data_IF_264670407218
#
_entry.id   IF_264670407218
#
_cell.length_a   1.000
_cell.length_b   1.000
_cell.length_c   1.000
_cell.angle_alpha   90.00
_cell.angle_beta   90.00
_cell.angle_gamma   90.00
#
_symmetry.space_group_name_H-M   'P 1'
#
loop_
_entity.id
_entity.type
_entity.pdbx_description
1 polymer ?
#
# COMPACT_ATOMS: atom_id res chain seq x y z
N UNK A 1 -4.26 -22.58 34.51
CA UNK A 1 -2.95 -22.31 33.95
C UNK A 1 -1.92 -22.75 32.84
N UNK A 2 -1.51 -24.09 32.62
CA UNK A 2 -1.09 -24.39 31.22
C UNK A 2 -1.79 -24.42 30.19
N UNK A 3 -3.32 -24.43 30.15
CA UNK A 3 -4.16 -24.32 29.12
C UNK A 3 -4.47 -22.93 28.63
N UNK A 4 -4.55 -21.71 29.77
CA UNK A 4 -4.34 -20.59 28.78
C UNK A 4 -3.47 -20.18 27.86
N UNK A 5 -2.43 -20.66 28.54
CA UNK A 5 -1.04 -20.06 26.94
C UNK A 5 -1.14 -20.68 25.89
N UNK A 6 -1.66 -21.91 25.99
CA UNK A 6 -1.83 -22.74 24.95
C UNK A 6 -2.98 -22.33 23.99
N UNK A 7 -4.20 -21.74 24.61
CA UNK A 7 -4.81 -20.59 23.88
C UNK A 7 -4.58 -19.30 23.49
N UNK A 8 -3.43 -18.67 24.16
CA UNK A 8 -2.62 -17.69 23.64
C UNK A 8 -1.75 -17.68 22.23
N UNK A 9 -0.90 -19.25 22.32
CA UNK A 9 -0.63 -19.73 21.16
C UNK A 9 -1.15 -19.43 19.95
N UNK A 10 -3.02 -20.26 20.19
CA UNK A 10 -3.48 -20.59 18.98
C UNK A 10 -4.26 -19.68 18.41
N UNK A 11 -4.70 -18.47 18.96
CA UNK A 11 -5.82 -17.55 18.72
C UNK A 11 -5.19 -15.89 18.42
N UNK A 12 -4.41 -15.81 18.72
CA UNK A 12 -3.86 -13.95 18.32
C UNK A 12 -4.83 -13.16 18.71
N UNK A 13 -5.06 -12.71 20.35
CA UNK A 13 -5.80 -11.95 20.66
C UNK A 13 -5.54 -10.50 20.49
N UNK A 14 -6.34 -9.49 19.84
CA UNK A 14 -5.95 -8.05 19.12
C UNK A 14 -5.32 -7.10 20.74
N UNK A 15 -4.40 -5.99 20.04
CA UNK A 15 -3.98 -5.48 21.04
C UNK A 15 -4.65 -4.88 22.24
N UNK A 16 -6.05 -4.87 22.07
CA UNK A 16 -6.76 -4.34 22.64
C UNK A 16 -7.34 -4.55 24.31
N UNK A 17 -7.13 -6.01 24.11
CA UNK A 17 -7.43 -7.04 25.18
C UNK A 17 -6.16 -7.22 25.99
N UNK A 18 -5.24 -6.45 25.97
CA UNK A 18 -3.81 -6.70 26.87
C UNK A 18 -3.83 -5.46 27.74
N UNK A 19 -4.39 -4.75 27.98
CA UNK A 19 -4.92 -3.34 28.32
C UNK A 19 -5.73 -3.04 28.74
N UNK A 20 -6.83 -3.13 30.53
CA UNK A 20 -7.44 -2.87 30.95
C UNK A 20 -7.26 -1.84 32.20
N UNK A 21 -7.16 -0.48 31.93
CA UNK A 21 -7.28 0.06 32.94
C UNK A 21 -8.87 0.45 33.85
N UNK A 22 -8.45 0.07 35.38
CA UNK A 22 -9.19 0.92 36.41
C UNK A 22 -8.58 1.59 37.26
N UNK A 23 -8.92 2.76 37.51
CA UNK A 23 -8.37 3.64 38.38
C UNK A 23 -9.21 3.63 39.59
N UNK A 24 -8.95 2.80 40.90
CA UNK A 24 -9.79 2.85 42.03
C UNK A 24 -9.05 4.43 43.44
N UNK A 25 -9.18 5.03 43.70
CA UNK A 25 -8.78 5.95 44.56
C UNK A 25 -8.93 5.98 46.18
N UNK A 26 -8.73 4.73 46.35
CA UNK A 26 -8.67 4.23 47.92
C UNK A 26 -8.33 3.09 47.99
N UNK A 27 -7.30 2.76 47.18
CA UNK A 27 -6.48 1.71 47.72
C UNK A 27 -4.99 2.21 47.13
N UNK A 28 -3.74 2.30 47.89
CA UNK A 28 -2.53 2.87 47.77
C UNK A 28 -1.73 1.52 47.23
N UNK A 29 -2.09 0.71 46.43
CA UNK A 29 -1.47 -0.23 45.91
C UNK A 29 -1.08 -0.33 44.51
N UNK A 30 -0.64 0.73 43.84
CA UNK A 30 -0.20 0.16 42.62
C UNK A 30 0.27 -0.61 41.52
N UNK A 31 0.09 -2.03 42.26
CA UNK A 31 0.94 -2.98 41.39
C UNK A 31 -0.01 -3.07 39.48
N UNK A 32 0.32 -2.85 38.94
CA UNK A 32 0.37 -3.71 37.47
C UNK A 32 0.66 -4.71 37.69
N UNK A 33 0.11 -5.63 37.20
CA UNK A 33 0.15 -6.65 37.65
C UNK A 33 0.71 -7.65 36.05
N UNK A 34 1.94 -7.79 36.19
CA UNK A 34 2.38 -8.40 34.63
C UNK A 34 2.50 -9.45 34.50
N UNK A 35 1.60 -10.20 33.12
CA UNK A 35 1.89 -11.57 32.73
C UNK A 35 3.09 -11.94 31.74
N UNK A 36 4.26 -11.57 32.52
CA UNK A 36 5.22 -11.89 31.65
C UNK A 36 6.54 -12.70 32.68
N UNK A 37 7.30 -13.25 32.24
CA UNK A 37 8.34 -13.48 33.73
C UNK A 37 9.05 -12.75 33.88
N UNK A 38 9.81 -12.71 34.88
CA UNK A 38 10.57 -11.51 35.88
C UNK A 38 11.70 -11.05 35.54
N UNK A 39 11.46 -9.86 34.51
CA UNK A 39 12.28 -8.82 34.24
C UNK A 39 13.22 -8.10 35.12
N UNK A 40 13.50 -8.68 36.53
CA UNK A 40 13.93 -7.82 37.33
C UNK A 40 15.63 -7.39 37.17
N UNK A 41 16.45 -7.90 36.13
CA UNK A 41 17.72 -7.81 36.00
C UNK A 41 17.94 -7.55 34.10
N UNK A 42 16.78 -6.79 33.51
CA UNK A 42 17.87 -6.39 31.84
C UNK A 42 17.48 -4.86 31.89
N UNK A 43 19.17 -4.47 32.21
CA UNK A 43 19.22 -3.18 31.48
C UNK A 43 18.74 -2.47 30.18
N UNK A 44 18.33 -1.25 29.95
CA UNK A 44 17.68 -0.91 28.94
C UNK A 44 19.56 -0.44 28.19
N UNK A 45 20.87 -0.66 28.79
CA UNK A 45 21.70 -0.78 27.98
C UNK A 45 22.20 -2.06 27.13
N UNK A 46 21.56 -3.14 28.03
CA UNK A 46 21.12 -4.35 27.03
C UNK A 46 20.70 -4.41 25.63
N UNK A 47 19.09 -4.10 26.29
CA UNK A 47 18.44 -4.12 25.09
C UNK A 47 18.63 -2.61 23.61
N UNK A 48 19.21 -2.33 24.10
CA UNK A 48 20.38 -0.95 23.06
C UNK A 48 21.13 -1.69 22.52
N UNK A 49 22.25 -2.08 22.67
CA UNK A 49 23.55 -3.04 22.37
C UNK A 49 23.54 -3.97 21.38
N UNK A 50 22.18 -4.80 22.15
CA UNK A 50 22.17 -6.19 21.61
C UNK A 50 20.68 -6.32 20.36
N UNK A 51 19.75 -5.63 21.02
CA UNK A 51 18.48 -5.65 19.94
C UNK A 51 18.66 -4.42 19.43
N UNK A 52 18.23 -3.22 19.44
CA UNK A 52 17.94 -2.34 18.72
C UNK A 52 19.19 -1.75 18.04
N UNK A 53 20.19 -1.56 18.33
CA UNK A 53 21.46 -0.93 17.56
C UNK A 53 21.67 -2.08 16.62
N UNK A 54 21.95 -3.57 16.68
CA UNK A 54 21.82 -4.74 15.71
C UNK A 54 21.27 -3.88 14.51
N UNK A 55 20.06 -4.43 15.43
CA UNK A 55 18.48 -4.59 13.58
C UNK A 55 18.06 -3.44 13.48
N UNK A 56 18.99 -2.33 13.76
CA UNK A 56 18.52 -0.81 13.50
C UNK A 56 18.16 -0.99 12.20
N UNK A 57 18.79 -1.46 11.16
CA UNK A 57 18.66 -1.16 9.81
C UNK A 57 17.45 -2.53 8.94
N UNK A 58 17.13 -3.13 9.82
CA UNK A 58 16.21 -3.78 9.56
C UNK A 58 14.69 -2.96 9.66
N UNK A 59 14.67 -1.84 10.86
CA UNK A 59 13.28 -1.31 11.19
C UNK A 59 13.05 -0.19 10.21
N UNK A 60 11.54 -0.73 9.79
CA UNK A 60 10.89 0.28 8.80
C UNK A 60 10.04 -0.37 7.60
N UNK A 61 9.50 0.10 6.72
CA UNK A 61 8.83 -0.04 5.96
C UNK A 61 9.63 -0.85 4.81
N UNK A 62 8.91 -2.08 4.34
CA UNK A 62 9.50 -2.76 3.19
C UNK A 62 8.88 -3.55 1.95
N UNK A 63 8.85 -3.60 1.14
CA UNK A 63 8.11 -4.33 -0.17
C UNK A 63 9.18 -5.90 -0.24
N UNK A 64 8.88 -7.03 -0.03
CA UNK A 64 9.32 -8.26 0.22
C UNK A 64 9.33 -8.48 -1.61
N UNK A 65 10.33 -9.58 -2.00
CA UNK A 65 10.62 -9.21 -3.95
C UNK A 65 10.27 -10.71 -4.16
N UNK A 66 8.83 -10.87 -4.15
CA UNK A 66 8.02 -11.72 -4.63
C UNK A 66 7.42 -11.76 -6.25
N UNK A 67 8.61 -11.81 -7.08
CA UNK A 67 8.37 -11.65 -8.24
C UNK A 67 7.30 -10.40 -8.76
N UNK A 68 6.32 -10.77 -9.91
CA UNK A 68 5.69 -9.49 -9.74
C UNK A 68 4.17 -9.26 -8.47
N UNK A 69 3.94 -9.88 -7.28
CA UNK A 69 3.30 -10.14 -6.53
C UNK A 69 3.83 -8.60 -5.38
N UNK A 70 4.77 -8.62 -5.26
CA UNK A 70 5.45 -7.61 -3.75
C UNK A 70 4.70 -8.24 -2.72
N UNK A 71 4.31 -6.97 -1.71
CA UNK A 71 3.86 -7.25 -0.46
C UNK A 71 4.36 -5.86 0.84
N UNK A 72 3.65 -5.97 1.66
CA UNK A 72 4.06 -4.52 2.39
C UNK A 72 4.87 -5.43 3.80
N UNK A 73 5.67 -4.83 4.17
CA UNK A 73 6.26 -5.51 5.80
C UNK A 73 6.23 -4.06 6.14
N UNK A 74 5.96 -4.00 7.72
CA UNK A 74 6.33 -3.19 8.69
C UNK A 74 7.01 -4.07 9.56
N UNK A 75 8.38 -3.76 10.15
CA UNK A 75 9.29 -4.00 10.98
C UNK A 75 9.22 -2.81 12.26
N UNK A 76 8.84 -3.55 13.69
CA UNK A 76 8.50 -2.24 14.33
C UNK A 76 8.82 -2.59 15.44
N UNK A 77 9.64 -2.02 16.84
CA UNK A 77 9.78 -2.03 18.08
C UNK A 77 9.02 -2.58 18.89
N UNK A 78 8.71 -3.35 19.68
CA UNK A 78 7.18 -3.21 20.84
C UNK A 78 7.56 -3.82 21.93
N UNK A 79 8.05 -3.53 22.81
CA UNK A 79 8.79 -3.57 23.90
C UNK A 79 9.95 -4.38 23.59
N UNK A 80 9.89 -4.99 24.53
CA UNK A 80 11.35 -6.16 23.87
C UNK A 80 11.83 -7.23 22.85
N UNK A 81 10.64 -7.00 21.82
CA UNK A 81 10.22 -7.86 20.65
C UNK A 81 11.13 -6.66 19.48
N UNK A 82 11.00 -7.45 18.02
CA UNK A 82 11.23 -6.46 17.45
C UNK A 82 10.60 -7.44 16.38
N UNK A 83 9.45 -7.15 15.50
CA UNK A 83 8.53 -7.61 15.01
C UNK A 83 8.30 -7.52 13.16
N UNK A 84 8.32 -8.43 12.57
CA UNK A 84 8.29 -7.88 10.91
C UNK A 84 6.57 -8.29 10.56
N UNK A 85 6.07 -7.24 10.81
CA UNK A 85 4.07 -7.20 10.27
C UNK A 85 4.00 -7.12 9.34
N UNK A 86 3.69 -7.98 8.14
CA UNK A 86 2.80 -8.28 6.95
C UNK A 86 1.50 -8.00 7.14
N UNK A 87 1.04 -6.83 6.10
CA UNK A 87 -0.02 -6.58 5.83
C UNK A 87 -0.64 -6.97 4.47
N UNK A 88 -1.63 -7.55 4.87
CA UNK A 88 -2.31 -8.37 3.38
C UNK A 88 -4.03 -7.10 3.11
N UNK A 89 -4.13 -6.95 2.23
CA UNK A 89 -5.51 -6.43 1.52
C UNK A 89 -6.80 -7.02 2.26
N UNK A 90 -8.08 -6.84 2.71
CA UNK A 90 -8.61 -7.43 2.99
C UNK A 90 -9.71 -8.22 1.81
N UNK A 91 -10.46 -9.14 1.98
CA UNK A 91 -11.03 -9.89 0.79
C UNK A 91 -11.69 -9.61 -0.29
N UNK A 92 -11.45 -9.59 -1.28
CA UNK A 92 -11.97 -9.13 -2.86
C UNK A 92 -13.42 -9.16 -2.62
N UNK A 93 -14.23 -8.15 -3.07
CA UNK A 93 -14.20 -6.55 -3.27
C UNK A 93 -14.18 -5.56 -1.74
N UNK A 94 -14.11 -5.92 -0.67
CA UNK A 94 -14.40 -5.31 0.44
C UNK A 94 -12.79 -4.35 0.79
N UNK A 95 -12.85 -3.15 -0.47
CA UNK A 95 -11.93 -2.37 -0.53
C UNK A 95 -12.00 -1.37 1.01
N UNK A 96 -13.11 -1.52 1.40
CA UNK A 96 -13.22 -0.10 2.68
C UNK A 96 -12.93 -1.44 4.09
N UNK A 97 -12.63 -2.79 4.05
CA UNK A 97 -12.54 -3.13 5.07
C UNK A 97 -10.48 -2.87 5.49
N UNK A 98 -10.74 -3.05 6.94
CA UNK A 98 -9.19 -2.97 7.73
C UNK A 98 -8.43 -4.08 6.99
N UNK A 99 -6.84 -3.31 6.84
CA UNK A 99 -6.11 -4.71 6.30
C UNK A 99 -5.54 -5.76 7.81
N UNK A 100 -6.06 -6.63 6.79
CA UNK A 100 -5.61 -8.26 7.43
C UNK A 100 -3.88 -7.91 7.52
N UNK A 101 -3.57 -8.30 8.91
CA UNK A 101 -1.85 -8.41 9.83
C UNK A 101 -1.59 -9.15 9.99
N UNK A 102 -0.23 -10.30 9.76
CA UNK A 102 0.07 -11.37 10.46
C UNK A 102 1.60 -11.49 10.67
N UNK A 103 2.14 -11.78 11.74
CA UNK A 103 3.88 -11.66 12.00
C UNK A 103 4.33 -12.76 11.18
N UNK A 104 5.78 -12.51 10.17
CA UNK A 104 6.39 -13.76 9.49
C UNK A 104 8.12 -13.76 10.33
N UNK A 105 8.43 -12.89 11.05
CA UNK A 105 8.86 -13.20 12.09
C UNK A 105 9.02 -12.51 13.37
N UNK A 106 9.92 -12.50 14.51
CA UNK A 106 10.27 -11.95 15.84
C UNK A 106 11.56 -11.88 16.05
N UNK A 107 12.18 -11.15 16.67
CA UNK A 107 13.34 -10.76 17.69
C UNK A 107 13.26 -10.29 18.37
N UNK A 108 13.74 -11.29 19.59
CA UNK A 108 13.68 -11.30 21.47
C UNK A 108 14.94 -11.12 21.83
N UNK A 109 14.85 -10.47 23.19
CA UNK A 109 15.95 -11.30 24.18
C UNK A 109 15.36 -11.87 25.37
N UNK A 110 15.76 -12.84 25.52
CA UNK A 110 15.74 -13.20 27.11
C UNK A 110 16.08 -13.08 27.80
N UNK A 111 16.56 -13.97 29.40
CA UNK A 111 18.13 -13.76 30.00
C UNK A 111 18.70 -14.20 29.59
N UNK A 112 19.26 -14.79 28.32
CA UNK A 112 20.57 -15.39 28.23
C UNK A 112 21.83 -13.76 27.05
N UNK A 113 21.02 -12.85 27.22
CA UNK A 113 21.66 -11.74 27.15
C UNK A 113 21.89 -11.53 25.52
N UNK A 114 21.43 -12.52 24.53
CA UNK A 114 21.50 -12.98 22.97
C UNK A 114 20.38 -12.44 22.23
N UNK A 115 20.36 -11.93 21.48
CA UNK A 115 18.96 -11.87 20.63
C UNK A 115 18.41 -13.13 19.99
N UNK A 116 17.25 -13.92 19.70
CA UNK A 116 16.84 -14.82 19.30
C UNK A 116 16.00 -14.19 17.95
N UNK A 117 16.42 -15.02 17.06
CA UNK A 117 15.28 -14.78 16.14
C UNK A 117 14.23 -15.87 15.78
N UNK A 118 12.97 -15.69 15.30
CA UNK A 118 12.06 -16.81 14.98
C UNK A 118 11.17 -16.37 13.89
N UNK A 119 11.45 -17.35 12.82
CA UNK A 119 9.99 -17.44 12.05
C UNK A 119 8.86 -17.83 12.73
N UNK A 120 7.91 -17.15 12.47
CA UNK A 120 6.30 -16.91 12.66
C UNK A 120 5.65 -17.71 11.71
N UNK A 121 6.17 -17.98 10.40
CA UNK A 121 5.07 -18.46 9.74
C UNK A 121 4.77 -19.98 9.80
N UNK A 122 3.88 -20.20 9.35
CA UNK A 122 2.80 -21.27 8.83
C UNK A 122 1.89 -21.82 10.58
N UNK A 123 1.28 -22.72 11.10
CA UNK A 123 0.50 -23.44 11.56
C UNK A 123 0.92 -23.75 12.94
N UNK A 124 2.70 -23.73 12.80
CA UNK A 124 2.95 -24.78 14.38
C UNK A 124 3.60 -24.14 15.34
N UNK A 125 3.27 -23.17 15.30
CA UNK A 125 3.92 -21.96 16.08
C UNK A 125 5.24 -21.30 16.23
N UNK A 126 6.16 -20.46 16.78
CA UNK A 126 7.34 -19.67 16.63
C UNK A 126 8.42 -20.74 16.72
N UNK A 127 9.25 -21.00 15.39
CA UNK A 127 10.17 -21.72 15.44
C UNK A 127 11.63 -21.30 15.34
N UNK A 128 12.98 -21.84 15.07
CA UNK A 128 13.78 -21.12 14.39
C UNK A 128 14.11 -20.49 13.17
N UNK A 129 14.43 -18.97 13.50
CA UNK A 129 14.93 -18.15 11.93
C UNK A 129 16.08 -17.38 11.91
N UNK A 130 16.59 -17.36 10.90
CA UNK A 130 17.52 -16.14 10.33
C UNK A 130 16.88 -14.59 10.30
N UNK A 131 17.63 -13.66 10.09
CA UNK A 131 17.45 -12.15 9.15
C UNK A 131 18.98 -11.93 9.17
N UNK A 132 19.50 -11.97 7.65
CA UNK A 132 20.58 -11.18 7.40
C UNK A 132 20.80 -9.82 6.27
N UNK A 133 21.05 -8.71 7.37
CA UNK A 133 21.07 -7.14 6.92
C UNK A 133 22.02 -7.16 5.94
N UNK A 134 21.76 -7.11 4.13
CA UNK A 134 22.78 -7.16 3.74
C UNK A 134 23.18 -5.51 3.23
N UNK A 135 22.40 -4.81 3.15
CA UNK A 135 22.42 -3.34 3.00
C UNK A 135 21.53 -2.42 4.03
N UNK A 136 21.78 -0.86 4.32
CA UNK A 136 21.07 -0.45 5.12
C UNK A 136 19.82 -0.40 4.17
N UNK A 137 19.26 -0.53 3.14
CA UNK A 137 17.72 -0.34 1.84
C UNK A 137 17.17 -1.36 1.89
N UNK A 138 17.85 -2.89 2.48
CA UNK A 138 17.57 -4.38 1.74
C UNK A 138 18.26 -5.27 3.40
N UNK A 139 17.75 -6.16 3.39
CA UNK A 139 17.71 -7.67 4.35
C UNK A 139 17.04 -9.19 4.21
N UNK A 140 17.07 -10.05 4.16
CA UNK A 140 16.61 -11.08 4.16
C UNK A 140 16.20 -12.30 5.18
N UNK A 141 15.35 -12.90 5.14
CA UNK A 141 14.83 -13.80 6.15
C UNK A 141 14.83 -15.62 5.33
N UNK A 142 15.43 -16.06 6.43
CA UNK A 142 15.60 -17.30 6.57
C UNK A 142 14.82 -18.16 7.58
N UNK A 143 13.91 -19.23 6.81
CA UNK A 143 13.69 -20.64 8.37
C UNK A 143 14.33 -20.96 7.98
N UNK A 144 14.57 -22.26 9.18
CA UNK A 144 15.75 -23.26 8.91
C UNK A 144 15.11 -24.48 9.11
N UNK A 145 13.74 -24.37 9.66
CA UNK A 145 12.35 -25.38 9.99
C UNK A 145 11.25 -25.76 9.15
N UNK A 146 11.59 -25.45 8.27
CA UNK A 146 10.50 -25.22 7.08
C UNK A 146 9.38 -26.04 7.37
N UNK A 147 9.48 -27.62 7.79
CA UNK A 147 8.51 -28.54 8.65
C UNK A 147 7.26 -28.07 9.08
N UNK A 148 7.80 -27.09 9.81
CA UNK A 148 6.81 -26.34 10.90
C UNK A 148 5.43 -25.76 9.57
N UNK A 149 5.56 -24.94 8.16
CA UNK A 149 4.81 -24.58 7.42
C UNK A 149 3.87 -25.54 6.44
N UNK A 150 4.44 -27.01 7.05
CA UNK A 150 3.67 -27.86 5.94
C UNK A 150 2.03 -28.11 7.18
N UNK A 151 1.52 -28.68 6.39
CA UNK A 151 0.11 -29.05 7.10
C UNK A 151 -0.22 -30.58 7.18
N UNK A 152 -0.78 -31.00 8.05
CA UNK A 152 -0.79 -32.66 7.86
C UNK A 152 -1.76 -33.41 6.81
N UNK A 153 -2.71 -32.79 5.72
CA UNK A 153 -3.16 -32.84 4.88
C UNK A 153 -2.34 -32.27 3.61
N UNK A 154 -1.41 -31.77 3.89
CA UNK A 154 -0.29 -31.71 2.54
C UNK A 154 -0.36 -30.41 1.69
N UNK A 155 -0.17 -30.45 0.68
CA UNK A 155 -0.38 -29.06 0.02
C UNK A 155 -1.81 -28.72 -0.50
N UNK A 156 -2.62 -29.89 -0.57
CA UNK A 156 -4.19 -29.55 -0.57
C UNK A 156 -4.87 -28.79 0.38
N UNK A 157 -4.28 -29.04 1.53
CA UNK A 157 -4.85 -28.29 3.01
C UNK A 157 -3.90 -27.06 2.91
N UNK A 158 -2.95 -26.75 2.94
CA UNK A 158 -2.11 -25.48 2.64
C UNK A 158 -2.94 -24.51 1.78
N UNK A 159 -3.38 -25.42 0.27
CA UNK A 159 -4.09 -24.40 -0.40
C UNK A 159 -5.33 -24.04 -0.11
N UNK A 160 -6.38 -24.53 0.41
CA UNK A 160 -7.35 -24.43 1.40
C UNK A 160 -7.58 -23.24 2.10
N UNK A 161 -6.49 -23.70 3.59
CA UNK A 161 -6.41 -22.25 4.87
C UNK A 161 -5.27 -21.55 3.77
N UNK A 162 -4.85 -21.58 3.31
CA UNK A 162 -4.47 -20.32 2.51
C UNK A 162 -5.57 -19.74 1.76
N UNK A 163 -6.44 -20.31 1.34
CA UNK A 163 -7.63 -19.56 0.29
C UNK A 163 -8.57 -18.70 1.19
N UNK A 164 -8.97 -19.47 2.07
CA UNK A 164 -9.73 -18.97 3.01
C UNK A 164 -8.87 -17.74 4.02
N UNK A 165 -7.91 -17.48 4.32
CA UNK A 165 -6.84 -16.66 4.88
C UNK A 165 -6.78 -15.62 3.74
N UNK A 166 -6.38 -15.52 2.25
CA UNK A 166 -6.75 -14.66 1.62
C UNK A 166 -7.79 -13.94 0.84
N UNK A 167 -9.07 -14.53 0.41
CA UNK A 167 -10.38 -14.71 -0.38
C UNK A 167 -11.40 -14.79 0.61
N UNK A 168 -11.58 -15.11 1.78
CA UNK A 168 -12.35 -15.54 2.26
C UNK A 168 -13.69 -16.97 1.98
N UNK A 169 -13.40 -17.58 0.84
CA UNK A 169 -14.11 -18.17 -0.13
C UNK A 169 -13.76 -19.28 -0.29
N UNK A 170 -14.45 -20.70 -0.93
CA UNK A 170 -13.81 -21.48 -1.40
C UNK A 170 -13.39 -21.74 -2.76
N UNK A 171 -12.84 -22.62 -3.70
CA UNK A 171 -11.90 -22.09 -4.71
C UNK A 171 -14.12 -22.15 -6.08
N UNK A 172 -14.90 -23.42 -5.14
CA UNK A 172 -16.18 -23.37 -6.10
C UNK A 172 -17.07 -22.04 -6.09
N UNK A 173 -16.55 -21.50 -5.07
CA UNK A 173 -17.42 -19.81 -4.80
C UNK A 173 -17.42 -18.78 -5.62
N UNK A 174 -16.13 -18.93 -6.66
CA UNK A 174 -15.31 -18.65 -7.02
C UNK A 174 -15.52 -18.57 -8.74
N UNK A 175 -16.79 -17.88 -9.24
CA UNK A 175 -17.66 -18.63 -10.42
C UNK A 175 -16.76 -17.91 -11.81
N UNK A 176 -15.14 -17.21 -11.72
CA UNK A 176 -14.88 -17.23 -12.90
C UNK A 176 -13.71 -18.25 -13.04
N UNK A 177 -13.27 -18.88 -13.73
CA UNK A 177 -12.38 -20.03 -14.17
C UNK A 177 -10.60 -19.23 -14.13
N UNK A 178 -10.69 -18.18 -15.55
CA UNK A 178 -9.68 -17.36 -15.60
C UNK A 178 -9.13 -16.77 -13.40
N UNK A 179 -10.07 -16.21 -12.88
CA UNK A 179 -9.58 -16.12 -11.58
C UNK A 179 -9.09 -17.13 -10.59
N UNK A 180 -9.62 -18.33 -10.55
CA UNK A 180 -9.19 -19.72 -10.14
C UNK A 180 -7.76 -20.00 -10.30
N UNK A 181 -7.35 -19.41 -11.88
CA UNK A 181 -5.91 -19.87 -12.40
C UNK A 181 -5.49 -18.84 -11.28
N UNK A 182 -5.51 -17.87 -11.58
CA UNK A 182 -4.43 -16.85 -11.23
C UNK A 182 -4.63 -16.82 -9.79
N UNK A 183 -5.37 -17.32 -9.26
CA UNK A 183 -5.20 -17.27 -7.85
C UNK A 183 -3.85 -19.20 -7.49
N UNK A 184 -4.64 -19.89 -7.71
CA UNK A 184 -3.77 -21.01 -8.20
C UNK A 184 -2.05 -20.64 -8.25
N UNK A 185 -1.71 -20.09 -9.44
CA UNK A 185 -0.56 -19.28 -9.95
C UNK A 185 0.26 -18.69 -8.88
N UNK A 186 -0.83 -17.56 -8.14
CA UNK A 186 -0.11 -17.11 -6.93
C UNK A 186 0.08 -17.77 -5.72
N UNK A 187 -0.92 -19.05 -5.45
CA UNK A 187 -0.40 -20.02 -3.90
C UNK A 187 0.90 -20.32 -4.97
N UNK A 188 0.68 -21.22 -5.69
CA UNK A 188 2.10 -21.94 -6.18
C UNK A 188 2.93 -21.25 -5.99
N UNK A 189 3.05 -19.79 -6.74
CA UNK A 189 4.61 -18.96 -6.60
C UNK A 189 5.22 -18.70 -5.45
N UNK A 190 4.21 -17.61 -4.97
CA UNK A 190 4.23 -17.16 -3.15
C UNK A 190 4.72 -18.02 -2.48
N UNK A 191 4.04 -19.79 -2.40
CA UNK A 191 4.51 -20.65 -1.50
C UNK A 191 5.95 -21.31 -1.98
N UNK A 192 6.80 -21.05 -3.16
CA UNK A 192 8.00 -21.31 -2.92
C UNK A 192 9.16 -20.74 -2.34
N UNK A 193 8.79 -19.36 -1.72
CA UNK A 193 9.62 -18.82 -1.07
C UNK A 193 9.88 -19.44 0.00
N UNK A 194 8.69 -19.99 0.69
CA UNK A 194 8.20 -20.94 2.45
C UNK A 194 9.08 -19.75 3.39
N UNK A 195 8.83 -18.32 3.07
CA UNK A 195 8.88 -17.09 4.09
C UNK A 195 10.75 -17.01 4.04
N UNK A 196 11.49 -17.56 3.04
CA UNK A 196 12.74 -16.99 2.91
C UNK A 196 12.65 -16.06 1.60
N UNK A 197 12.19 -15.04 2.37
CA UNK A 197 12.05 -13.82 1.29
C UNK A 197 13.41 -12.88 1.23
N UNK A 198 14.12 -11.85 0.52
CA UNK A 198 14.07 -10.57 0.38
C UNK A 198 13.48 -9.28 0.52
N UNK A 199 14.03 -8.00 1.36
CA UNK A 199 12.85 -7.34 1.72
C UNK A 199 13.83 -6.19 1.26
N UNK A 200 13.11 -5.21 0.11
CA UNK A 200 13.88 -3.95 0.08
C UNK A 200 13.28 -2.60 0.67
N UNK A 201 13.86 -1.61 1.08
CA UNK A 201 13.14 -0.28 1.40
C UNK A 201 12.06 0.00 0.75
N UNK A 202 11.04 0.46 1.17
CA UNK A 202 9.94 1.48 0.62
C UNK A 202 10.17 2.59 2.22
N UNK A 203 9.22 4.01 1.18
CA UNK A 203 8.96 4.85 2.06
C UNK A 203 7.79 5.30 1.72
N UNK A 204 6.75 5.63 2.54
CA UNK A 204 5.96 6.98 2.48
C UNK A 204 6.20 7.87 2.41
N UNK A 205 4.72 8.56 1.20
CA UNK A 205 5.54 9.95 0.27
C UNK A 205 5.38 10.85 1.13
N UNK A 206 5.92 11.71 1.00
CA UNK A 206 5.84 12.89 1.77
C UNK A 206 4.58 13.91 1.39
N UNK A 207 4.43 14.98 2.53
CA UNK A 207 3.32 15.11 2.09
C UNK A 207 3.29 17.18 2.20
N UNK A 208 2.94 17.78 1.25
CA UNK A 208 3.05 18.95 0.65
C UNK A 208 1.84 19.24 1.49
N UNK A 209 1.56 21.19 1.37
CA UNK A 209 0.02 21.70 1.58
C UNK A 209 -0.80 21.91 0.35
N UNK A 210 0.02 21.62 -0.72
CA UNK A 210 -0.37 22.04 -2.32
C UNK A 210 -1.72 20.96 -2.82
N UNK A 211 -0.77 19.54 -1.97
CA UNK A 211 -1.62 18.24 -2.53
C UNK A 211 -3.02 18.14 -2.72
N UNK A 212 -3.26 17.63 -3.27
CA UNK A 212 -4.59 17.65 -3.84
C UNK A 212 -5.72 16.68 -2.50
N UNK A 213 -4.75 15.59 -1.64
CA UNK A 213 -5.32 14.89 -1.26
C UNK A 213 -3.96 14.46 0.15
N UNK A 214 -4.30 13.89 1.14
CA UNK A 214 -3.10 13.63 2.22
C UNK A 214 -2.66 12.36 1.20
N UNK A 215 -1.28 12.26 0.53
CA UNK A 215 -0.60 11.03 0.05
C UNK A 215 -0.35 9.91 1.03
N UNK A 216 -0.68 8.74 0.24
CA UNK A 216 -0.41 7.32 1.50
C UNK A 216 -0.62 6.50 0.49
N UNK A 217 -1.05 5.36 1.30
CA UNK A 217 -1.41 3.85 0.77
C UNK A 217 -2.69 3.91 0.87
N UNK A 218 -3.23 2.96 -0.25
CA UNK A 218 -4.52 2.66 -0.82
C UNK A 218 -4.53 1.56 -0.89
N UNK A 219 -6.11 0.39 -0.32
CA UNK A 219 -6.12 -0.78 -1.40
C UNK A 219 -6.81 -0.57 -2.74
N UNK A 220 -7.08 -0.82 -3.47
CA UNK A 220 -7.75 -1.33 -4.66
C UNK A 220 -8.08 -2.15 -5.69
N UNK A 221 -9.46 -2.27 -6.22
CA UNK A 221 -9.58 -3.71 -6.91
C UNK A 221 -8.75 -3.50 -8.30
N UNK A 222 -8.27 -4.71 -8.94
CA UNK A 222 -7.71 -4.65 -9.84
C UNK A 222 -8.37 -5.72 -10.66
N UNK A 223 -9.67 -6.27 -11.20
CA UNK A 223 -10.44 -7.19 -11.60
C UNK A 223 -10.49 -8.50 -11.28
N UNK A 224 -9.66 -9.43 -12.14
CA UNK A 224 -9.56 -10.80 -11.57
C UNK A 224 -8.40 -11.14 -10.81
N UNK A 225 -7.27 -10.20 -10.35
CA UNK A 225 -6.49 -9.79 -9.87
C UNK A 225 -6.72 -9.89 -7.96
N UNK A 226 -7.97 -9.36 -7.98
CA UNK A 226 -8.29 -8.84 -6.52
C UNK A 226 -8.40 -7.88 -6.18
N UNK A 227 -7.58 -7.85 -4.52
CA UNK A 227 -7.15 -6.25 -4.15
C UNK A 227 -5.74 -6.08 -4.11
N UNK A 228 -5.09 -4.93 -4.87
CA UNK A 228 -3.99 -4.96 -4.43
C UNK A 228 -3.67 -3.40 -3.64
N UNK A 229 -3.01 -3.18 -3.27
CA UNK A 229 -2.29 -1.99 -2.56
C UNK A 229 -1.35 -1.56 -3.09
N UNK A 230 -1.77 0.37 -3.86
CA UNK A 230 -0.85 1.52 -4.37
C UNK A 230 -0.10 2.06 -3.69
N UNK A 231 0.49 2.82 -4.05
CA UNK A 231 0.76 4.17 -2.92
C UNK A 231 0.52 5.30 -3.75
N UNK A 232 0.29 6.44 -3.57
CA UNK A 232 -0.35 7.49 -4.20
C UNK A 232 0.81 8.91 -3.74
N UNK A 233 1.09 9.39 -4.68
CA UNK A 233 2.11 10.53 -4.13
C UNK A 233 1.93 11.47 -5.33
N UNK A 234 2.45 12.39 -4.39
CA UNK A 234 2.53 13.90 -5.93
C UNK A 234 3.87 14.49 -5.78
N UNK A 235 3.82 15.28 -7.74
CA UNK A 235 4.73 15.47 -8.01
C UNK A 235 4.68 16.73 -9.08
N UNK A 236 4.47 17.57 -8.38
CA UNK A 236 4.42 19.10 -9.03
C UNK A 236 2.42 19.10 -9.45
N UNK A 237 2.25 19.25 -10.65
CA UNK A 237 1.08 18.86 -11.24
C UNK A 237 0.15 17.79 -11.37
N UNK A 238 1.12 16.50 -10.80
CA UNK A 238 1.18 15.01 -11.59
C UNK A 238 0.77 14.13 -10.19
N UNK A 239 -0.38 13.34 -9.65
CA UNK A 239 -0.43 12.39 -9.30
C UNK A 239 -0.01 10.93 -9.58
N UNK A 240 0.86 10.51 -9.15
CA UNK A 240 1.62 9.29 -9.15
C UNK A 240 0.80 8.02 -8.20
N UNK A 241 0.17 7.26 -8.80
CA UNK A 241 0.04 5.70 -8.13
C UNK A 241 0.91 4.57 -8.35
N UNK A 242 1.74 4.09 -7.51
CA UNK A 242 3.05 3.07 -7.68
C UNK A 242 2.04 2.11 -7.22
N UNK A 243 2.53 0.40 -7.73
CA UNK A 243 1.97 -0.80 -6.82
C UNK A 243 2.88 -1.49 -5.95
N UNK A 244 2.54 -1.52 -5.02
CA UNK A 244 3.09 -2.20 -3.61
C UNK A 244 2.98 -3.73 -3.40
N UNK A 245 1.54 -4.03 -3.61
CA UNK A 245 1.52 -5.51 -4.50
C UNK A 245 0.66 -5.20 -6.09
N UNK A 246 1.36 -6.29 -7.00
CA UNK A 246 0.94 -6.31 -8.40
C UNK A 246 0.81 -7.65 -8.55
N UNK A 247 0.88 -8.07 -9.86
CA UNK A 247 0.15 -8.95 -10.53
C UNK A 247 1.17 -9.19 -11.86
N UNK A 248 0.99 -10.42 -12.60
CA UNK A 248 1.83 -10.99 -13.47
C UNK A 248 1.52 -9.80 -14.99
N UNK A 249 0.32 -8.98 -14.95
CA UNK A 249 0.17 -8.41 -16.07
C UNK A 249 1.17 -6.77 -15.69
N UNK A 250 0.56 -6.31 -14.45
CA UNK A 250 1.44 -5.06 -14.01
C UNK A 250 1.76 -5.40 -13.10
N UNK A 251 3.11 -5.82 -12.65
CA UNK A 251 3.88 -5.89 -11.34
C UNK A 251 3.81 -4.65 -10.63
N UNK A 252 4.15 -5.31 -8.88
CA UNK A 252 4.58 -4.43 -7.91
C UNK A 252 5.89 -3.65 -8.13
N UNK A 253 5.83 -2.76 -7.90
CA UNK A 253 7.26 -1.43 -8.16
C UNK A 253 6.57 -0.72 -9.40
N UNK A 254 5.74 -1.21 -10.45
CA UNK A 254 4.97 -0.19 -11.87
C UNK A 254 4.41 0.98 -11.13
N UNK A 255 4.24 1.94 -12.01
CA UNK A 255 3.68 2.99 -12.13
C UNK A 255 2.14 2.65 -12.81
N UNK A 256 1.55 2.34 -11.75
CA UNK A 256 0.06 1.57 -11.91
C UNK A 256 -0.58 2.98 -12.79
N UNK A 257 -1.13 4.42 -12.10
CA UNK A 257 -1.57 5.40 -12.60
C UNK A 257 -0.50 6.62 -12.50
N UNK A 258 -0.78 7.48 -13.51
CA UNK A 258 -0.57 8.95 -13.15
C UNK A 258 -1.66 9.95 -13.77
N UNK A 259 -1.98 11.07 -13.08
CA UNK A 259 -3.24 11.67 -12.82
C UNK A 259 -2.76 13.17 -13.31
N UNK A 260 -3.25 13.78 -14.34
CA UNK A 260 -2.83 15.22 -14.79
C UNK A 260 -3.55 16.29 -13.63
N UNK A 261 -2.97 16.79 -12.74
CA UNK A 261 -3.89 17.68 -11.93
C UNK A 261 -4.42 18.77 -12.65
N UNK A 262 -3.36 19.22 -13.40
CA UNK A 262 -3.72 20.80 -14.20
C UNK A 262 -4.93 20.55 -15.70
N UNK A 263 -5.82 19.14 -15.85
CA UNK A 263 -6.56 18.87 -16.34
C UNK A 263 -7.85 18.71 -15.82
N UNK A 264 -8.53 18.81 -15.29
CA UNK A 264 -9.69 18.44 -14.48
C UNK A 264 -10.73 18.67 -15.60
N UNK A 265 -11.23 17.02 -15.63
CA UNK A 265 -12.73 17.28 -16.24
C UNK A 265 -13.56 17.48 -15.71
N UNK A 266 -14.87 18.24 -16.48
CA UNK A 266 -16.27 18.50 -15.92
C UNK A 266 -16.85 17.78 -16.39
N UNK A 267 -17.57 17.00 -15.56
CA UNK A 267 -18.63 15.39 -15.84
C UNK A 267 -20.18 16.25 -16.09
N UNK A 268 -20.43 15.65 -17.12
CA UNK A 268 -21.57 16.07 -17.49
C UNK A 268 -23.05 15.71 -16.23
N UNK A 269 -23.98 16.17 -16.56
CA UNK A 269 -25.14 15.26 -15.44
C UNK A 269 -25.34 14.22 -15.65
N UNK A 270 -26.21 13.71 -14.94
CA UNK A 270 -26.14 12.38 -14.83
C UNK A 270 -26.75 11.11 -15.51
N UNK A 271 -28.12 11.75 -16.67
CA UNK A 271 -28.33 11.12 -17.71
C UNK A 271 -27.22 10.96 -18.61
N UNK A 272 -26.48 11.90 -19.12
CA UNK A 272 -24.86 11.75 -19.49
C UNK A 272 -23.39 10.84 -18.99
N UNK A 273 -23.63 10.72 -17.94
CA UNK A 273 -22.71 10.49 -17.16
C UNK A 273 -23.27 8.60 -17.43
N UNK A 274 -24.59 8.35 -18.02
CA UNK A 274 -24.49 7.00 -18.02
C UNK A 274 -24.46 6.55 -19.26
N UNK A 275 -23.68 7.24 -20.40
CA UNK A 275 -23.38 6.83 -21.19
C UNK A 275 -21.83 6.80 -22.03
N UNK A 276 -20.81 5.73 -21.98
CA UNK A 276 -19.53 5.20 -22.26
C UNK A 276 -19.03 6.25 -22.98
N UNK A 277 -20.08 6.44 -23.85
CA UNK A 277 -19.56 6.96 -25.53
C UNK A 277 -19.50 8.14 -24.92
N UNK A 278 -20.14 9.32 -24.34
CA UNK A 278 -19.94 10.84 -23.63
C UNK A 278 -18.84 11.38 -22.74
N UNK A 279 -18.46 9.52 -21.68
CA UNK A 279 -17.54 9.89 -21.18
C UNK A 279 -16.23 9.62 -22.03
N UNK A 280 -16.60 8.32 -23.23
CA UNK A 280 -14.91 8.13 -23.61
C UNK A 280 -14.56 9.50 -24.86
N UNK A 281 -16.09 10.22 -25.37
CA UNK A 281 -15.37 11.35 -26.24
C UNK A 281 -14.69 12.50 -24.92
N UNK A 282 -15.07 12.55 -23.83
CA UNK A 282 -14.67 13.87 -23.03
C UNK A 282 -13.10 13.48 -22.57
N UNK A 283 -12.92 12.44 -22.37
CA UNK A 283 -11.61 11.85 -21.73
C UNK A 283 -10.46 11.52 -23.08
N UNK A 284 -10.90 11.45 -24.15
CA UNK A 284 -10.09 11.05 -25.30
C UNK A 284 -10.01 12.26 -26.17
N UNK A 285 -10.50 13.32 -26.16
CA UNK A 285 -10.70 15.21 -26.56
C UNK A 285 -9.67 15.12 -25.42
N UNK A 286 -9.36 15.28 -24.16
CA UNK A 286 -7.96 15.68 -23.26
C UNK A 286 -6.88 14.77 -23.66
N UNK A 287 -7.31 13.66 -23.89
CA UNK A 287 -5.63 12.73 -24.40
C UNK A 287 -4.95 13.20 -25.57
N UNK A 288 -5.74 13.70 -27.10
CA UNK A 288 -5.45 14.05 -28.03
C UNK A 288 -4.78 15.66 -27.97
N UNK A 289 -5.52 16.19 -26.59
CA UNK A 289 -4.87 17.68 -26.64
C UNK A 289 -3.18 17.40 -25.83
N UNK A 290 -3.04 16.35 -24.97
CA UNK A 290 -1.61 15.92 -24.70
C UNK A 290 -1.06 15.24 -25.32
N UNK A 291 -0.93 14.62 -26.53
CA UNK A 291 -0.36 13.80 -27.03
C UNK A 291 0.08 15.27 -28.67
N UNK A 292 -0.71 16.15 -28.44
CA UNK A 292 -0.52 17.52 -29.28
C UNK A 292 0.42 18.50 -28.40
N UNK A 293 0.37 18.36 -27.21
CA UNK A 293 1.86 19.00 -27.16
C UNK A 293 2.96 18.58 -26.85
N UNK A 294 2.86 17.25 -26.24
CA UNK A 294 4.03 16.23 -26.15
C UNK A 294 5.14 16.75 -27.48
N UNK A 295 4.08 16.18 -28.58
CA UNK A 295 4.74 16.37 -29.84
C UNK A 295 5.42 17.91 -30.63
N UNK A 296 4.40 18.96 -29.86
CA UNK A 296 5.07 20.61 -30.01
C UNK A 296 6.39 20.73 -29.32
N UNK A 297 6.33 20.33 -28.18
CA UNK A 297 7.46 20.34 -27.22
C UNK A 297 8.81 19.63 -28.08
N UNK A 298 8.63 18.47 -28.26
CA UNK A 298 9.53 17.31 -28.83
C UNK A 298 10.17 17.97 -30.11
N UNK A 299 9.25 18.64 -30.93
CA UNK A 299 9.37 19.40 -32.55
C UNK A 299 10.02 20.80 -31.78
N UNK A 300 10.17 21.31 -30.86
CA UNK A 300 10.74 22.40 -30.07
C UNK A 300 12.30 22.19 -29.58
N UNK A 301 12.40 21.12 -28.90
CA UNK A 301 13.70 20.34 -28.12
C UNK A 301 14.61 20.29 -29.49
N UNK A 302 14.15 20.12 -30.61
CA UNK A 302 15.21 19.90 -31.54
C UNK A 302 16.00 21.12 -31.90
N UNK A 303 15.45 21.84 -31.77
CA UNK A 303 15.29 23.34 -33.14
C UNK A 303 16.04 23.94 -32.21
N UNK A 304 16.38 24.07 -30.53
CA UNK A 304 17.53 25.03 -30.21
C UNK A 304 18.57 25.23 -29.59
N UNK A 305 19.55 25.30 -30.68
CA UNK A 305 21.17 25.46 -30.22
C UNK A 305 21.28 26.45 -31.12
N UNK A 306 20.73 27.57 -30.76
CA UNK A 306 21.82 29.01 -30.78
C UNK A 306 20.69 30.28 -30.50
N UNK A 307 21.91 30.83 -29.74
CA UNK A 307 21.41 32.54 -29.86
C UNK A 307 21.05 32.61 -27.81
N UNK A 308 21.84 32.96 -26.60
CA UNK A 308 21.05 33.83 -25.85
C UNK A 308 22.28 34.84 -25.02
N UNK A 309 21.60 35.86 -25.71
CA UNK A 309 22.49 37.18 -25.46
C UNK A 309 21.13 38.09 -24.22
N UNK A 310 22.12 38.09 -22.86
CA UNK A 310 21.85 38.75 -21.53
C UNK A 310 21.12 39.89 -21.61
N UNK A 311 19.61 40.19 -20.78
CA UNK A 311 19.80 41.20 -20.16
C UNK A 311 19.08 41.21 -18.81
N UNK A 312 19.10 41.64 -17.89
CA UNK A 312 18.42 41.73 -16.41
C UNK A 312 17.45 43.08 -16.27
N UNK A 313 16.14 42.91 -15.78
CA UNK A 313 16.22 44.00 -14.91
C UNK A 313 14.91 43.14 -13.79
N UNK A 314 15.05 43.15 -12.43
CA UNK A 314 14.34 43.69 -11.37
C UNK A 314 12.80 43.79 -11.00
N UNK A 315 13.46 43.01 -9.23
CA UNK A 315 11.79 42.79 -8.58
C UNK A 315 10.95 44.59 -8.16
N UNK A 316 9.55 44.57 -7.98
CA UNK A 316 9.48 45.21 -6.73
C UNK A 316 8.62 44.08 -5.69
N UNK A 317 8.39 45.05 -4.30
CA UNK A 317 7.95 44.13 -3.48
C UNK A 317 6.70 44.54 -2.47
N UNK A 318 6.21 43.75 -1.94
CA UNK A 318 5.51 43.43 -0.89
C UNK A 318 3.96 44.56 -0.67
N UNK A 319 2.41 44.23 -0.34
CA UNK A 319 1.77 44.55 0.85
C UNK A 319 0.61 43.67 1.59
N UNK A 320 0.84 43.28 2.54
CA UNK A 320 -0.01 42.17 3.59
C UNK A 320 -1.12 43.47 3.68
N UNK A 321 -1.84 42.12 3.86
CA UNK A 321 -3.42 42.47 4.59
C UNK A 321 -4.12 41.17 5.17
N UNK A 322 -4.39 41.44 6.48
CA UNK A 322 -4.58 40.39 7.47
C UNK A 322 -6.10 40.69 7.72
N UNK A 323 -6.81 39.83 7.72
CA UNK A 323 -8.15 39.45 8.67
C UNK A 323 -8.79 38.84 8.59
N UNK A 324 -9.35 37.45 9.87
CA UNK A 324 -10.29 36.93 9.72
C UNK A 324 -10.42 35.91 9.33
N UNK A 325 -9.71 34.53 10.44
CA UNK A 325 -10.32 33.20 10.19
C UNK A 325 -11.89 33.89 11.12
N UNK A 326 -12.67 32.56 10.69
CA UNK A 326 -13.83 32.28 11.01
C UNK A 326 -14.58 31.75 10.37
N UNK A 327 -14.59 30.75 9.42
CA UNK A 327 -16.07 30.31 8.66
C UNK A 327 -15.41 28.89 7.90
N UNK A 328 -14.58 28.48 8.13
CA UNK A 328 -14.01 27.31 7.01
C UNK A 328 -14.36 25.94 7.34
N UNK A 329 -15.32 25.86 8.24
CA UNK A 329 -15.77 24.63 8.00
C UNK A 329 -17.15 24.23 7.79
N UNK A 330 -17.99 25.29 7.33
CA UNK A 330 -18.83 25.59 6.61
C UNK A 330 -19.33 25.41 5.32
N UNK A 331 -17.86 26.11 4.23
CA UNK A 331 -17.97 25.72 3.00
C UNK A 331 -17.86 24.49 2.09
N UNK A 332 -16.90 23.26 3.41
CA UNK A 332 -16.96 22.39 2.22
C UNK A 332 -17.93 20.76 1.96
N UNK A 333 -19.39 21.41 2.08
CA UNK A 333 -20.34 20.83 1.88
C UNK A 333 -20.72 21.08 0.35
N UNK A 334 -20.10 22.32 -0.14
CA UNK A 334 -20.85 22.85 -1.23
C UNK A 334 -20.27 22.44 -2.77
N UNK A 335 -19.23 21.70 -2.56
CA UNK A 335 -18.46 21.29 -4.28
C UNK A 335 -19.06 19.84 -4.65
N UNK A 336 -19.74 19.47 -3.66
CA UNK A 336 -19.66 17.66 -4.36
C UNK A 336 -21.07 17.72 -5.30
N UNK A 337 -20.53 16.69 -6.19
CA UNK A 337 -21.47 16.86 -7.48
C UNK A 337 -22.16 15.26 -7.76
N UNK A 338 -23.72 14.83 -7.99
CA UNK A 338 -23.86 13.36 -8.34
C UNK A 338 -22.48 12.66 -9.49
N UNK A 339 -22.55 11.39 -8.76
CA UNK A 339 -21.96 10.66 -9.90
C UNK A 339 -22.50 9.26 -9.85
N UNK A 340 -22.45 8.64 -11.55
CA UNK A 340 -22.74 7.19 -11.20
C UNK A 340 -22.01 6.86 -12.66
N UNK A 341 -21.60 5.41 -12.29
CA UNK A 341 -20.95 4.69 -13.75
C UNK A 341 -21.35 4.47 -14.66
N UNK A 342 -20.53 4.70 -16.04
CA UNK A 342 -21.56 4.58 -17.35
C UNK A 342 -21.91 2.94 -17.17
N UNK A 343 -22.72 3.28 -17.96
CA UNK A 343 -23.58 1.70 -18.31
C UNK A 343 -22.82 1.11 -19.25
N UNK A 344 -22.74 -0.32 -18.66
CA UNK A 344 -21.48 -1.18 -19.23
C UNK A 344 -19.63 -1.37 -18.73
N UNK A 345 -20.33 -0.32 -17.96
CA UNK A 345 -18.65 -0.34 -17.24
C UNK A 345 -18.60 -1.29 -16.04
N UNK A 346 -17.54 -2.33 -15.79
CA UNK A 346 -17.65 -3.14 -14.84
C UNK A 346 -17.16 -2.61 -13.73
N UNK A 347 -17.59 -2.90 -12.82
CA UNK A 347 -17.12 -2.77 -11.67
C UNK A 347 -17.24 -3.60 -10.51
N UNK A 348 -16.18 -3.92 -10.03
CA UNK A 348 -16.00 -5.16 -8.84
C UNK A 348 -16.92 -5.00 -7.45
N UNK A 349 -17.06 -3.40 -7.59
CA UNK A 349 -17.33 -3.15 -6.22
C UNK A 349 -19.25 -2.67 -6.31
N UNK A 350 -20.32 -3.25 -6.13
CA UNK A 350 -21.71 -2.52 -6.48
C UNK A 350 -21.63 -1.56 -5.64
N UNK A 351 -21.10 -1.00 -4.55
CA UNK A 351 -21.34 -0.16 -3.50
C UNK A 351 -20.19 0.70 -3.61
N UNK A 352 -20.17 1.95 -4.47
CA UNK A 352 -18.97 3.14 -4.35
C UNK A 352 -19.95 4.32 -4.73
N UNK A 353 -19.28 5.27 -3.77
CA UNK A 353 -20.06 6.32 -3.51
C UNK A 353 -20.41 7.24 -4.75
N UNK A 354 -21.72 8.20 -4.16
CA UNK A 354 -22.58 8.31 -5.63
C UNK A 354 -22.47 9.77 -5.59
N UNK A 355 -21.71 10.27 -4.88
CA UNK A 355 -20.79 11.59 -5.10
C UNK A 355 -19.70 11.57 -5.39
N UNK A 356 -18.88 12.74 -6.31
CA UNK A 356 -17.49 13.09 -6.42
C UNK A 356 -17.51 14.50 -6.47
N UNK A 357 -16.18 14.90 -5.49
CA UNK A 357 -15.63 16.53 -5.60
C UNK A 357 -14.61 16.96 -7.03
N UNK A 358 -13.85 16.18 -7.42
CA UNK A 358 -13.02 16.46 -8.83
C UNK A 358 -13.06 15.27 -9.23
N UNK A 359 -12.72 15.40 -10.58
CA UNK A 359 -12.11 14.51 -11.70
C UNK A 359 -11.08 15.16 -12.37
N UNK A 360 -10.16 14.48 -12.91
CA UNK A 360 -9.33 14.55 -13.70
C UNK A 360 -8.64 13.63 -14.87
N UNK A 361 -7.93 14.23 -15.87
CA UNK A 361 -7.99 13.19 -16.70
C UNK A 361 -6.47 12.58 -15.98
N UNK A 362 -6.34 11.31 -16.33
CA UNK A 362 -5.44 10.33 -15.89
C UNK A 362 -5.16 9.15 -17.19
N UNK A 363 -4.18 8.55 -17.27
CA UNK A 363 -3.34 7.51 -17.36
C UNK A 363 -2.94 6.03 -16.95
N UNK A 364 -3.15 5.03 -17.24
CA UNK A 364 -3.65 3.74 -16.65
C UNK A 364 -2.47 2.80 -17.17
N UNK A 365 -1.61 2.04 -16.50
CA UNK A 365 -0.75 1.28 -17.40
C UNK A 365 -0.93 -0.14 -17.62
N UNK A 366 -1.45 -0.47 -18.79
CA UNK A 366 -1.86 -2.29 -18.68
C UNK A 366 -0.53 -2.53 -19.28
N UNK A 367 -0.61 -3.94 -19.43
CA UNK A 367 -0.10 -4.90 -19.96
C UNK A 367 -0.37 -6.11 -20.67
N UNK A 368 0.05 -7.38 -21.27
CA UNK A 368 -0.21 -8.64 -21.42
C UNK A 368 0.70 -9.15 -20.39
N UNK A 369 0.10 -10.37 -19.92
CA UNK A 369 0.57 -10.93 -19.18
C UNK A 369 2.26 -11.07 -18.74
N UNK A 370 2.96 -11.70 -17.95
CA UNK A 370 4.50 -11.83 -17.67
C UNK A 370 5.00 -10.01 -18.23
N UNK A 371 3.87 -9.15 -17.79
CA UNK A 371 4.71 -7.66 -17.86
C UNK A 371 4.62 -7.58 -19.86
N UNK A 372 4.07 -7.94 -20.44
CA UNK A 372 4.40 -7.78 -22.40
C UNK A 372 4.05 -7.03 -22.91
N UNK A 373 4.62 -6.09 -23.64
CA UNK A 373 4.32 -4.66 -24.42
C UNK A 373 3.29 -3.61 -23.49
N UNK A 374 3.95 -3.87 -22.50
CA UNK A 374 3.26 -2.30 -21.67
C UNK A 374 3.07 -1.12 -22.10
N UNK A 375 1.66 -0.58 -21.66
CA UNK A 375 1.25 0.55 -22.93
C UNK A 375 0.56 1.23 -21.83
N UNK A 376 0.14 2.49 -22.08
CA UNK A 376 -0.96 3.80 -21.02
C UNK A 376 -2.20 4.15 -21.55
N UNK A 377 -3.08 3.60 -21.15
CA UNK A 377 -3.97 3.67 -22.11
C UNK A 377 -5.37 5.40 -20.88
N UNK A 378 -5.71 5.67 -21.99
CA UNK A 378 -6.28 6.29 -20.69
C UNK A 378 -7.56 6.46 -19.84
N UNK A 379 -7.98 7.08 -19.02
CA UNK A 379 -9.06 6.98 -18.19
C UNK A 379 -9.40 8.59 -17.40
N UNK A 380 -10.23 8.00 -16.53
CA UNK A 380 -10.68 9.04 -15.90
C UNK A 380 -10.57 9.31 -14.27
N UNK A 381 -9.78 9.44 -13.49
CA UNK A 381 -9.92 9.76 -12.32
C UNK A 381 -10.99 10.44 -11.73
N UNK A 382 -11.46 9.86 -10.79
CA UNK A 382 -12.39 10.10 -9.56
C UNK A 382 -12.23 10.70 -8.43
N UNK A 383 -12.05 11.76 -7.38
CA UNK A 383 -12.27 12.09 -5.80
C UNK A 383 -13.58 11.69 -5.70
N UNK A 384 -13.62 11.28 -4.88
CA UNK A 384 -14.75 10.59 -4.21
C UNK A 384 -14.65 11.64 -2.68
N UNK A 385 -13.72 11.47 -1.25
CA UNK A 385 -13.68 12.22 -0.68
C UNK A 385 -11.49 12.22 -0.49
N UNK A 386 -11.78 12.56 1.03
CA UNK A 386 -10.32 12.71 1.85
C UNK A 386 -9.46 11.34 1.49
N UNK A 387 -10.00 9.86 1.64
CA UNK A 387 -9.92 8.76 1.64
C UNK A 387 -10.25 8.14 0.82
N UNK A 388 -10.99 8.28 -0.41
CA UNK A 388 -11.77 7.08 -1.16
C UNK A 388 -11.28 8.29 -2.94
N UNK A 389 -11.01 7.14 -3.88
CA UNK A 389 -10.88 7.84 -5.32
C UNK A 389 -11.28 6.60 -6.06
N UNK A 390 -11.86 7.13 -7.61
CA UNK A 390 -11.79 6.01 -8.23
C UNK A 390 -11.13 6.05 -9.22
N UNK A 391 -11.06 5.43 -10.45
CA UNK A 391 -9.99 5.28 -12.25
C UNK A 391 -11.42 4.52 -13.00
N UNK A 392 -11.83 5.14 -13.61
CA UNK A 392 -12.19 4.43 -15.54
C UNK A 392 -11.08 4.47 -16.11
N UNK A 393 -11.04 3.13 -16.03
CA UNK A 393 -10.20 2.70 -17.07
C UNK A 393 -10.88 2.36 -18.44
N UNK A 394 -10.66 3.18 -19.43
CA UNK A 394 -11.85 3.72 -20.54
C UNK A 394 -11.90 2.34 -21.55
N UNK A 395 -10.63 1.78 -22.08
CA UNK A 395 -10.24 0.45 -23.22
C UNK A 395 -10.94 -0.55 -22.80
N UNK A 396 -10.86 -1.08 -21.42
CA UNK A 396 -11.17 -1.89 -20.58
C UNK A 396 -12.33 -1.76 -19.77
N UNK A 397 -13.77 -1.07 -20.25
CA UNK A 397 -14.59 -1.02 -19.79
C UNK A 397 -14.86 -1.07 -18.14
N UNK A 398 -13.91 -0.76 -17.57
CA UNK A 398 -13.68 -1.19 -16.32
C UNK A 398 -13.31 -0.29 -15.05
N UNK A 399 -13.72 0.02 -13.92
CA UNK A 399 -13.63 0.83 -12.54
C UNK A 399 -13.33 -0.02 -11.49
N UNK A 400 -11.97 0.75 -11.48
CA UNK A 400 -11.05 0.58 -10.02
C UNK A 400 -11.51 1.55 -8.78
N UNK A 401 -11.86 1.02 -7.27
CA UNK A 401 -12.19 1.57 -6.37
C UNK A 401 -11.11 1.82 -5.35
N UNK A 402 -10.84 2.60 -4.97
CA UNK A 402 -9.55 2.85 -3.81
C UNK A 402 -9.87 3.08 -2.64
N UNK A 403 -9.46 2.50 -1.30
CA UNK A 403 -9.81 3.43 -0.05
C UNK A 403 -8.64 2.96 1.36
N UNK A 404 -8.11 4.50 1.27
CA UNK A 404 -7.08 4.70 2.06
C UNK A 404 -7.00 3.80 3.07
N UNK A 405 -5.53 2.93 3.24
CA UNK A 405 -5.04 2.26 4.55
C UNK A 405 -4.82 3.08 5.62
N UNK A 406 -5.03 2.94 6.71
CA UNK A 406 -5.25 3.93 7.81
C UNK A 406 -4.67 3.51 8.92
N UNK A 407 -3.98 2.34 9.03
CA UNK A 407 -2.87 1.52 9.52
C UNK A 407 -2.00 2.07 10.44
N UNK A 408 -1.55 2.29 11.28
CA UNK A 408 -0.18 3.56 11.41
C UNK A 408 1.14 2.31 11.24
N UNK A 409 1.69 2.65 10.11
CA UNK A 409 3.25 2.29 9.50
C UNK A 409 4.19 3.58 10.62
N UNK A 410 4.87 2.71 11.21
CA UNK A 410 6.35 3.29 12.28
C UNK A 410 7.53 3.32 11.00
N UNK A 411 8.36 4.68 11.57
CA UNK A 411 9.42 4.27 10.72
C UNK A 411 9.51 4.16 8.90
N UNK A 412 8.00 4.91 8.88
CA UNK A 412 7.89 4.68 7.18
C UNK A 412 8.69 5.72 6.16
N UNK A 413 8.25 7.44 7.11
CA UNK A 413 8.58 8.59 6.23
C UNK A 413 10.24 8.27 5.52
N UNK A 414 9.91 9.15 4.20
CA UNK A 414 11.31 9.32 3.58
C UNK A 414 12.16 10.31 4.15
N UNK A 415 13.54 10.53 4.51
CA UNK A 415 13.91 11.02 4.74
C UNK A 415 14.41 12.60 4.43
N UNK A 416 13.86 12.56 2.46
CA UNK A 416 13.72 13.53 1.64
C UNK A 416 12.61 13.41 0.60
N UNK A 417 12.29 14.21 0.00
CA UNK A 417 11.72 14.16 -1.24
C UNK A 417 12.75 13.46 -2.27
N UNK A 418 13.87 13.96 -2.48
CA UNK A 418 15.10 13.25 -3.56
C UNK A 418 15.18 11.49 -2.67
N UNK A 419 15.18 11.13 -1.91
CA UNK A 419 15.27 9.90 -1.38
C UNK A 419 14.22 9.07 -1.69
N UNK A 420 12.96 10.15 -1.54
CA UNK A 420 11.72 9.55 -2.20
C UNK A 420 11.25 9.24 -3.49
N UNK A 421 11.95 9.47 -4.23
CA UNK A 421 12.11 9.37 -5.89
C UNK A 421 13.18 8.50 -6.13
N UNK A 422 14.18 8.25 -5.80
CA UNK A 422 15.20 7.29 -5.69
C UNK A 422 14.98 5.97 -5.23
N UNK A 423 14.23 5.68 -4.59
CA UNK A 423 13.03 4.75 -3.69
C UNK A 423 12.37 4.24 -5.03
N UNK A 424 11.77 4.99 -5.47
CA UNK A 424 10.62 4.74 -6.58
C UNK A 424 11.09 4.51 -8.04
N UNK A 425 12.15 4.92 -8.36
CA UNK A 425 12.97 4.43 -9.04
C UNK A 425 13.39 3.12 -9.29
N UNK A 426 14.25 2.78 -8.00
CA UNK A 426 14.38 1.60 -7.51
C UNK A 426 13.69 0.47 -7.89
N UNK A 427 12.28 0.90 -7.16
CA UNK A 427 11.09 -0.21 -7.02
C UNK A 427 10.89 -0.65 -8.65
N UNK A 428 10.52 0.66 -9.68
CA UNK A 428 10.47 0.32 -11.08
C UNK A 428 11.43 -0.72 -11.83
N UNK A 429 13.08 -0.41 -11.49
CA UNK A 429 14.07 -1.59 -12.05
C UNK A 429 14.08 -2.87 -11.71
N UNK A 430 13.17 -3.06 -10.48
CA UNK A 430 13.21 -4.51 -10.00
C UNK A 430 12.56 -5.42 -10.56
N UNK A 431 11.53 -4.91 -11.37
CA UNK A 431 10.36 -5.67 -12.13
C UNK A 431 10.54 -5.13 -13.73
N UNK A 432 11.36 -3.90 -14.22
CA UNK A 432 11.47 -4.13 -15.40
C UNK A 432 12.06 -4.87 -15.89
#
# INVERSE_FOLDING_TARGET
MKEDLRKMELVGVSSRELYVKRVSPRVKSGRFMKLLPDYEHMDYRDVYARLLHPFRNILGLWQPDIGPYGGLLNVVVDGLFIIGWMYLPPHDPRVEDPMRRRPLFRIHMWESNRASVECMYGHKGPHKGDVQIVKKDEFSTKCNQTDHHRMPGGRQEEFRTWLEEEWGRTLEDIFHEHMQELILMKFIYTSQYDNCLTYRRIYLPPHLPSDLLRPGLFKGTYGSHGLEIIMLSFHGSSAKATKLTGDPNVPAGQLTLVVHLNRPVRLPDLERQCTVEDLSRLVLGHHEEMQREAQGEEAQGQGAEGDEGTAAAEAPAVEASTTSGATRAARAASDAQPFVLPLGVIARNEEYPRSCTKCFYGTGLIAGHGFTSPERTPGLFILFDENRFGFIWLELKSFSLYSRLTDPLAQALAPSMESFEVMLQNMQSWTS
#
